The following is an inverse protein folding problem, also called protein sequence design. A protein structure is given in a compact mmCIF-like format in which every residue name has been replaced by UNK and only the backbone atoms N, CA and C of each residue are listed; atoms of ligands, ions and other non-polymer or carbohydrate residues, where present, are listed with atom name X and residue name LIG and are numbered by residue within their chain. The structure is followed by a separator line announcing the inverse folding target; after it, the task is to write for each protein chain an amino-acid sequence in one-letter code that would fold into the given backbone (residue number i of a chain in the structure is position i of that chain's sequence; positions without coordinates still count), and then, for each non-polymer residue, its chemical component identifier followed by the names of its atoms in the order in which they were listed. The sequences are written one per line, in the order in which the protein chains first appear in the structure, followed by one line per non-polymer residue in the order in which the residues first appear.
data_IF_025701572864
#
_entry.id   IF_025701572864
#
_cell.length_a   1.000
_cell.length_b   1.000
_cell.length_c   1.000
_cell.angle_alpha   90.00
_cell.angle_beta   90.00
_cell.angle_gamma   90.00
#
_symmetry.space_group_name_H-M   'P 1'
#
loop_
_entity.id
_entity.type
_entity.pdbx_description
1 polymer ?
#
# COMPACT_ATOMS: atom_id res chain seq x y z
N UNK A 1 52.66 71.43 -44.64
CA UNK A 1 51.23 71.93 -45.88
C UNK A 1 51.13 71.05 -47.22
N UNK A 2 52.04 70.29 -46.95
CA UNK A 2 52.06 68.71 -48.40
C UNK A 2 50.83 67.79 -47.35
N UNK A 3 51.77 67.17 -46.09
CA UNK A 3 51.17 66.59 -45.34
C UNK A 3 49.26 66.38 -45.36
N UNK A 4 49.12 67.94 -45.11
CA UNK A 4 47.12 68.40 -44.91
C UNK A 4 47.03 68.23 -46.36
N UNK A 5 47.55 68.42 -47.37
CA UNK A 5 46.89 68.27 -48.40
C UNK A 5 46.19 66.98 -48.73
N UNK A 6 47.75 66.24 -48.76
CA UNK A 6 46.93 64.56 -48.98
C UNK A 6 46.31 63.80 -47.83
N UNK A 7 46.24 64.36 -46.77
CA UNK A 7 45.44 63.66 -45.68
C UNK A 7 43.51 63.75 -46.51
N UNK A 8 43.83 65.55 -46.82
CA UNK A 8 42.77 66.04 -47.02
C UNK A 8 41.72 65.10 -48.24
N UNK A 9 42.47 64.96 -49.32
CA UNK A 9 42.31 64.48 -50.79
C UNK A 9 41.87 62.77 -50.02
N UNK A 10 42.39 62.05 -49.37
CA UNK A 10 42.29 60.53 -48.96
C UNK A 10 40.95 60.83 -48.24
N UNK A 11 40.75 61.90 -46.77
CA UNK A 11 39.57 61.38 -46.71
C UNK A 11 38.00 62.28 -47.45
N UNK A 12 38.57 63.31 -48.25
CA UNK A 12 37.40 63.44 -49.24
C UNK A 12 36.93 62.24 -50.41
N UNK A 13 38.28 60.83 -50.40
CA UNK A 13 37.66 60.24 -51.06
C UNK A 13 36.56 58.98 -50.60
N UNK A 14 37.22 58.93 -48.88
CA UNK A 14 36.63 58.03 -48.32
C UNK A 14 35.33 58.66 -47.57
N UNK A 15 35.11 60.32 -47.89
CA UNK A 15 33.02 60.43 -47.63
C UNK A 15 32.75 60.20 -48.97
N UNK A 16 33.12 60.83 -49.95
CA UNK A 16 32.59 60.64 -51.73
C UNK A 16 31.97 59.11 -51.82
N UNK A 17 33.34 57.83 -50.78
CA UNK A 17 32.51 56.35 -51.26
C UNK A 17 31.39 56.29 -50.01
N UNK A 18 30.97 57.44 -49.56
CA UNK A 18 30.04 57.37 -48.77
C UNK A 18 28.69 58.14 -48.95
N UNK A 19 28.69 58.59 -50.55
CA UNK A 19 27.92 59.63 -50.96
C UNK A 19 28.29 61.47 -50.36
N UNK A 20 28.78 61.25 -49.05
CA UNK A 20 29.19 62.58 -48.76
C UNK A 20 30.46 63.48 -49.66
N UNK A 21 29.41 64.78 -49.99
CA UNK A 21 30.17 65.63 -51.45
C UNK A 21 30.70 67.02 -50.62
N UNK A 22 30.29 67.28 -49.59
CA UNK A 22 30.67 67.78 -48.81
C UNK A 22 31.66 68.94 -48.49
N UNK A 23 32.22 70.45 -48.53
CA UNK A 23 33.79 70.62 -48.47
C UNK A 23 34.39 70.95 -47.40
N UNK A 24 35.31 70.88 -46.58
CA UNK A 24 35.64 70.99 -45.11
C UNK A 24 36.59 71.78 -45.48
N UNK A 25 37.18 72.57 -44.05
CA UNK A 25 37.96 73.13 -43.96
C UNK A 25 39.61 72.18 -43.13
N UNK A 26 40.63 72.72 -43.96
CA UNK A 26 41.78 72.10 -43.46
C UNK A 26 41.49 71.74 -41.56
N UNK A 27 41.31 72.95 -40.99
CA UNK A 27 41.33 72.55 -39.13
C UNK A 27 39.94 71.48 -38.87
N UNK A 28 39.52 70.71 -39.52
CA UNK A 28 38.12 70.08 -39.46
C UNK A 28 38.66 68.84 -39.68
N UNK A 29 39.64 68.36 -40.56
CA UNK A 29 40.32 66.95 -41.55
C UNK A 29 40.02 65.51 -39.57
N UNK A 30 40.67 66.32 -38.98
CA UNK A 30 41.64 65.57 -37.59
C UNK A 30 40.08 64.74 -36.89
N UNK A 31 39.22 65.95 -36.80
CA UNK A 31 37.88 65.47 -35.99
C UNK A 31 37.12 65.03 -36.51
N UNK A 32 36.75 64.97 -38.10
CA UNK A 32 35.96 64.42 -38.94
C UNK A 32 36.51 62.98 -39.65
N UNK A 33 37.89 62.97 -39.15
CA UNK A 33 38.80 61.32 -39.38
C UNK A 33 38.21 60.88 -37.81
N UNK A 34 38.56 61.30 -36.87
CA UNK A 34 38.40 60.39 -35.71
C UNK A 34 36.70 60.06 -35.58
N UNK A 35 35.93 61.06 -36.26
CA UNK A 35 33.75 61.02 -35.98
C UNK A 35 34.14 59.60 -36.52
N UNK A 36 34.29 59.58 -37.92
CA UNK A 36 34.43 58.52 -39.25
C UNK A 36 35.15 57.14 -38.45
N UNK A 37 36.07 56.96 -37.84
CA UNK A 37 36.87 55.93 -37.08
C UNK A 37 35.79 55.13 -36.11
N UNK A 38 35.13 56.00 -35.23
CA UNK A 38 34.05 56.20 -34.47
C UNK A 38 33.04 55.32 -34.76
N UNK A 39 32.72 55.91 -35.79
CA UNK A 39 31.37 55.46 -36.58
C UNK A 39 31.49 53.99 -37.06
N UNK A 40 32.62 54.00 -37.78
CA UNK A 40 32.91 51.82 -38.31
C UNK A 40 33.22 51.34 -37.23
N UNK A 41 33.46 51.95 -36.32
CA UNK A 41 33.49 51.01 -35.10
C UNK A 41 32.38 50.73 -34.27
N UNK A 42 31.76 51.58 -34.10
CA UNK A 42 29.93 51.94 -33.57
C UNK A 42 29.45 50.65 -34.62
N UNK A 43 29.62 50.95 -36.02
CA UNK A 43 28.94 49.95 -36.99
C UNK A 43 28.96 48.82 -36.65
N UNK A 44 30.09 48.13 -36.60
CA UNK A 44 31.17 47.12 -36.16
C UNK A 44 30.69 46.08 -35.03
N UNK A 45 30.55 46.93 -34.34
CA UNK A 45 30.20 46.63 -32.69
C UNK A 45 28.56 46.11 -32.58
N UNK A 46 27.93 47.62 -33.23
CA UNK A 46 26.59 46.74 -33.85
C UNK A 46 26.07 45.49 -34.19
N UNK A 47 26.94 45.28 -35.58
CA UNK A 47 26.85 43.83 -36.02
C UNK A 47 26.86 42.78 -35.27
N UNK A 48 28.33 42.85 -34.76
CA UNK A 48 28.47 42.16 -33.86
C UNK A 48 27.32 41.77 -32.65
N UNK A 49 26.84 42.48 -32.03
CA UNK A 49 25.93 43.18 -30.73
C UNK A 49 24.95 41.95 -31.62
N UNK A 50 24.12 42.51 -32.67
CA UNK A 50 23.22 42.17 -33.49
C UNK A 50 23.06 40.39 -33.67
N UNK A 51 24.56 39.97 -33.79
CA UNK A 51 24.73 38.30 -34.27
C UNK A 51 24.97 37.88 -33.03
N UNK A 52 24.92 38.01 -31.71
CA UNK A 52 25.16 37.46 -30.46
C UNK A 52 23.55 37.65 -29.95
N UNK A 53 22.97 38.59 -30.25
CA UNK A 53 21.49 38.61 -29.92
C UNK A 53 20.92 37.40 -30.59
N UNK A 54 20.92 37.52 -31.71
CA UNK A 54 20.41 36.31 -32.21
C UNK A 54 20.40 35.20 -31.95
N UNK A 55 21.98 34.72 -31.64
CA UNK A 55 22.35 33.42 -31.21
C UNK A 55 21.87 33.02 -29.53
N UNK A 56 21.88 34.25 -28.99
CA UNK A 56 21.32 34.03 -27.66
C UNK A 56 19.82 33.66 -27.30
N UNK A 57 18.95 34.50 -28.29
CA UNK A 57 17.30 33.82 -28.71
C UNK A 57 17.23 32.86 -29.26
N UNK A 58 17.75 32.21 -29.97
CA UNK A 58 17.80 30.78 -30.73
C UNK A 58 18.35 30.05 -29.29
N UNK A 59 19.09 30.42 -28.63
CA UNK A 59 19.67 29.36 -27.47
C UNK A 59 18.70 29.31 -26.17
N UNK A 60 18.26 30.09 -26.02
CA UNK A 60 17.03 30.76 -25.30
C UNK A 60 15.40 29.57 -25.84
N UNK A 61 15.18 30.06 -27.06
CA UNK A 61 13.86 29.31 -27.83
C UNK A 61 14.27 27.63 -27.79
N UNK A 62 15.82 27.42 -28.07
CA UNK A 62 15.93 25.49 -27.89
C UNK A 62 15.99 25.30 -26.62
N UNK A 63 16.25 25.70 -25.32
CA UNK A 63 16.06 25.67 -24.22
C UNK A 63 14.31 26.05 -23.71
N UNK A 64 13.79 26.59 -24.39
CA UNK A 64 12.16 26.64 -24.05
C UNK A 64 11.80 25.62 -24.64
N UNK A 65 12.12 24.98 -25.59
CA UNK A 65 11.15 23.63 -26.68
C UNK A 65 11.65 22.73 -25.81
N UNK A 66 13.05 22.30 -25.16
CA UNK A 66 13.46 21.38 -24.42
C UNK A 66 12.72 21.12 -22.91
N UNK A 67 12.80 22.35 -22.06
CA UNK A 67 12.00 22.68 -20.68
C UNK A 67 10.32 22.42 -20.94
N UNK A 68 9.66 22.63 -22.06
CA UNK A 68 7.95 22.48 -22.15
C UNK A 68 7.70 21.26 -21.71
N UNK A 69 8.16 20.05 -22.26
CA UNK A 69 7.87 19.14 -22.20
C UNK A 69 8.23 18.25 -21.28
N UNK A 70 9.34 18.31 -20.58
CA UNK A 70 9.61 18.07 -19.44
C UNK A 70 8.87 18.76 -18.10
N UNK A 71 8.63 19.92 -18.41
CA UNK A 71 7.10 20.44 -17.23
C UNK A 71 6.28 19.93 -17.15
N UNK A 72 6.03 19.66 -18.68
CA UNK A 72 4.31 18.47 -18.66
C UNK A 72 4.68 17.16 -17.98
N UNK A 73 6.03 16.15 -18.28
CA UNK A 73 6.05 15.08 -17.74
C UNK A 73 5.84 15.21 -16.26
N UNK A 74 6.65 16.28 -15.57
CA UNK A 74 6.90 16.60 -13.94
C UNK A 74 5.39 16.34 -13.87
N UNK A 75 4.44 17.08 -14.23
CA UNK A 75 3.01 17.50 -13.75
C UNK A 75 1.95 16.88 -13.54
N UNK A 76 2.58 15.58 -14.87
CA UNK A 76 1.43 14.26 -14.97
C UNK A 76 2.06 13.15 -13.77
N UNK A 77 3.62 12.93 -13.75
CA UNK A 77 3.87 12.01 -12.83
C UNK A 77 4.00 12.59 -11.41
N UNK A 78 4.14 13.78 -11.09
CA UNK A 78 3.49 14.48 -9.72
C UNK A 78 1.90 14.02 -9.72
N UNK A 79 1.14 14.51 -10.38
CA UNK A 79 -0.58 13.42 -10.27
C UNK A 79 -0.61 12.03 -10.23
N UNK A 80 -0.36 11.27 -10.60
CA UNK A 80 0.08 10.03 -10.59
C UNK A 80 0.65 9.58 -9.73
N UNK A 81 1.63 10.28 -9.11
CA UNK A 81 2.96 9.59 -7.51
C UNK A 81 1.29 9.87 -6.71
N UNK A 82 0.63 11.08 -6.18
CA UNK A 82 0.24 11.60 -5.85
C UNK A 82 -1.12 10.64 -5.71
N UNK A 83 -1.97 10.18 -6.73
CA UNK A 83 -2.98 9.26 -6.68
C UNK A 83 -2.32 7.97 -6.42
N UNK A 84 -1.64 7.57 -6.59
CA UNK A 84 -1.15 6.52 -6.18
C UNK A 84 -0.73 6.33 -4.77
N UNK A 85 -0.02 7.52 -3.61
CA UNK A 85 0.01 7.54 -2.62
C UNK A 85 -1.52 7.29 -1.49
N UNK A 86 -2.46 8.09 -2.78
CA UNK A 86 -3.78 7.60 -2.08
C UNK A 86 -4.44 6.70 -1.99
N UNK A 87 -4.34 5.55 -3.35
CA UNK A 87 -4.94 4.41 -3.78
C UNK A 87 -4.34 3.61 -2.63
N UNK A 88 -2.87 3.68 -2.19
CA UNK A 88 -2.32 2.92 -1.27
C UNK A 88 -2.87 2.88 -0.02
N UNK A 89 -2.99 4.20 0.38
CA UNK A 89 -3.64 4.22 2.23
C UNK A 89 -4.54 3.80 2.11
N UNK A 90 -5.86 4.05 1.02
CA UNK A 90 -7.23 3.20 1.06
C UNK A 90 -6.71 1.88 0.88
N UNK A 91 -5.75 1.39 0.31
CA UNK A 91 -5.67 -0.09 -0.17
C UNK A 91 -5.26 -0.76 1.54
N UNK A 92 -4.28 -0.15 2.29
CA UNK A 92 -3.63 -0.19 3.66
C UNK A 92 -5.08 -0.23 4.53
N UNK A 93 -5.72 0.66 4.60
CA UNK A 93 -7.07 0.81 4.97
C UNK A 93 -8.10 -0.46 5.02
N UNK A 94 -8.11 -0.30 4.21
CA UNK A 94 -9.18 -1.75 3.59
C UNK A 94 -8.31 -2.87 4.33
N UNK A 95 -6.97 -3.13 3.92
CA UNK A 95 -6.48 -4.60 4.31
C UNK A 95 -6.67 -4.86 5.79
N UNK A 96 -6.31 -3.63 6.51
CA UNK A 96 -6.34 -3.24 8.11
C UNK A 96 -7.86 -3.93 8.60
N UNK A 97 -8.83 -3.40 8.03
CA UNK A 97 -10.60 -3.62 8.60
C UNK A 97 -11.00 -5.32 8.36
N UNK A 98 -10.19 -5.28 7.22
CA UNK A 98 -10.85 -7.26 6.69
C UNK A 98 -9.53 -8.03 7.85
N UNK A 99 -8.11 -7.56 8.24
CA UNK A 99 -7.72 -8.58 9.14
C UNK A 99 -7.87 -8.54 10.59
N UNK A 100 -8.58 -7.08 11.03
CA UNK A 100 -9.30 -6.70 12.26
C UNK A 100 -10.81 -8.10 11.82
N UNK A 101 -11.37 -7.94 11.20
CA UNK A 101 -12.69 -8.94 10.90
C UNK A 101 -12.47 -9.77 11.53
N UNK A 102 -11.60 -10.65 10.41
CA UNK A 102 -10.81 -12.13 10.32
C UNK A 102 -10.38 -12.42 11.47
N UNK A 103 -9.86 -11.77 12.04
CA UNK A 103 -9.22 -12.16 13.29
C UNK A 103 -10.24 -12.41 14.45
N UNK A 104 -11.42 -11.40 14.63
CA UNK A 104 -12.35 -11.27 14.92
C UNK A 104 -13.38 -12.88 15.33
N UNK A 105 -13.21 -13.43 13.74
CA UNK A 105 -13.74 -14.04 13.22
C UNK A 105 -13.42 -15.37 13.95
N UNK A 106 -11.73 -15.23 13.58
CA UNK A 106 -11.04 -16.63 13.91
C UNK A 106 -11.08 -17.02 15.45
N UNK A 107 -10.66 -15.66 16.25
CA UNK A 107 -11.40 -15.66 17.89
C UNK A 107 -12.80 -16.25 18.17
N UNK A 108 -13.42 -15.78 17.74
CA UNK A 108 -15.26 -16.11 17.80
C UNK A 108 -15.18 -18.34 17.51
N UNK A 109 -14.72 -18.69 16.02
CA UNK A 109 -14.85 -19.68 16.53
C UNK A 109 -13.91 -20.78 17.02
N UNK A 110 -12.38 -20.21 17.55
CA UNK A 110 -11.43 -20.79 18.39
C UNK A 110 -12.28 -21.23 19.97
N UNK A 111 -12.90 -20.09 19.91
CA UNK A 111 -14.01 -20.09 21.48
C UNK A 111 -14.87 -21.20 21.45
N UNK A 112 -15.79 -21.03 20.39
CA UNK A 112 -17.05 -22.06 20.07
C UNK A 112 -16.43 -23.60 19.61
N UNK A 113 -15.60 -23.73 19.04
CA UNK A 113 -14.43 -25.37 19.25
C UNK A 113 -13.95 -25.26 21.01
N UNK A 114 -13.81 -24.29 21.20
CA UNK A 114 -13.23 -24.84 22.98
C UNK A 114 -13.86 -25.22 24.08
N UNK A 115 -15.25 -24.65 23.76
CA UNK A 115 -16.42 -25.00 24.40
C UNK A 115 -17.14 -26.03 23.81
N UNK A 116 -17.20 -26.56 22.89
CA UNK A 116 -17.84 -27.71 22.01
C UNK A 116 -16.44 -28.68 22.61
N UNK A 117 -15.70 -28.61 22.43
CA UNK A 117 -14.73 -29.53 23.16
C UNK A 117 -14.73 -30.43 24.72
N UNK A 118 -15.05 -29.02 25.43
CA UNK A 118 -15.20 -29.32 26.50
C UNK A 118 -16.66 -30.08 26.58
N UNK A 119 -17.81 -29.41 26.34
CA UNK A 119 -19.15 -30.45 26.24
C UNK A 119 -19.17 -31.79 25.78
N UNK A 120 -18.01 -31.88 24.93
CA UNK A 120 -17.89 -33.57 24.66
C UNK A 120 -17.20 -34.18 25.14
N UNK A 121 -16.84 -33.95 25.84
CA UNK A 121 -15.65 -34.18 27.41
C UNK A 121 -16.71 -34.79 28.21
N UNK A 122 -17.43 -33.30 28.84
CA UNK A 122 -18.59 -33.55 29.60
C UNK A 122 -19.50 -34.90 29.05
N UNK A 123 -19.88 -34.82 28.48
CA UNK A 123 -21.26 -35.80 27.90
C UNK A 123 -19.86 -37.12 27.64
N UNK A 124 -18.80 -37.38 27.22
CA UNK A 124 -18.12 -38.93 27.82
C UNK A 124 -17.83 -39.29 28.93
N UNK A 125 -17.93 -38.20 29.60
CA UNK A 125 -17.79 -38.86 31.28
C UNK A 125 -19.26 -39.37 31.69
N UNK A 126 -19.88 -38.43 31.14
CA UNK A 126 -21.29 -38.78 31.52
C UNK A 126 -22.31 -40.10 31.00
N UNK A 127 -21.63 -40.51 29.81
CA UNK A 127 -21.91 -41.97 28.82
C UNK A 127 -20.97 -42.85 30.08
N UNK A 128 -20.01 -42.62 30.38
CA UNK A 128 -19.08 -43.42 30.64
C UNK A 128 -19.59 -44.05 31.84
N UNK A 129 -19.98 -43.18 32.87
CA UNK A 129 -21.01 -43.35 34.52
C UNK A 129 -21.95 -43.99 34.54
N UNK A 130 -22.65 -43.68 33.10
CA UNK A 130 -24.09 -44.21 33.15
C UNK A 130 -24.06 -45.78 32.52
N UNK A 131 -23.02 -45.98 31.64
CA UNK A 131 -22.40 -47.23 31.59
C UNK A 131 -22.16 -48.08 32.70
N UNK A 132 -21.18 -47.45 33.83
CA UNK A 132 -20.65 -48.19 34.89
C UNK A 132 -22.01 -48.43 35.83
N UNK A 133 -22.98 -47.22 35.89
CA UNK A 133 -23.69 -47.66 36.65
C UNK A 133 -24.70 -49.15 36.13
N UNK A 134 -25.32 -48.61 34.83
CA UNK A 134 -25.88 -50.10 34.33
C UNK A 134 -25.10 -51.54 34.44
N UNK A 135 -23.80 -51.08 34.22
CA UNK A 135 -23.10 -52.43 34.34
C UNK A 135 -22.92 -53.25 35.84
N UNK A 136 -23.30 -51.76 37.05
CA UNK A 136 -23.42 -52.66 37.64
C UNK A 136 -25.00 -53.75 38.59
N UNK A 137 -25.51 -52.60 37.77
CA UNK A 137 -27.17 -52.93 37.70
C UNK A 137 -27.82 -54.63 37.47
N UNK A 138 -26.78 -54.13 35.87
CA UNK A 138 -27.04 -55.64 35.41
C UNK A 138 -26.54 -56.78 36.01
N UNK A 139 -25.14 -56.86 36.98
CA UNK A 139 -24.43 -57.84 37.37
C UNK A 139 -25.27 -58.06 38.60
N UNK A 140 -25.87 -56.92 39.48
CA UNK A 140 -27.20 -57.08 40.32
C UNK A 140 -28.11 -58.18 40.00
N UNK A 141 -28.62 -58.36 39.28
CA UNK A 141 -29.80 -58.66 38.19
C UNK A 141 -28.94 -60.12 37.98
N UNK A 142 -28.08 -60.28 37.15
CA UNK A 142 -27.58 -61.85 37.12
C UNK A 142 -27.30 -62.20 38.39
N UNK A 143 -26.79 -61.69 39.61
CA UNK A 143 -26.71 -62.41 41.12
C UNK A 143 -27.52 -63.04 41.72
N UNK A 144 -29.01 -61.33 41.68
CA UNK A 144 -30.08 -62.40 42.21
C UNK A 144 -31.25 -63.38 40.93
N UNK A 145 -30.87 -63.59 40.10
CA UNK A 145 -31.39 -64.50 39.12
C UNK A 145 -30.85 -65.77 38.96
N UNK A 146 -29.04 -65.84 39.85
CA UNK A 146 -28.61 -67.12 40.20
C UNK A 146 -29.07 -67.74 41.47
N UNK A 147 -29.32 -66.21 42.35
CA UNK A 147 -30.54 -67.05 43.32
C UNK A 147 -31.25 -67.60 43.47
N UNK A 148 -31.99 -67.01 42.97
CA UNK A 148 -33.40 -67.42 42.42
C UNK A 148 -33.15 -69.01 41.94
N UNK A 149 -32.37 -69.35 40.77
CA UNK A 149 -32.35 -70.12 40.21
C UNK A 149 -31.77 -71.31 41.16
N UNK A 150 -30.67 -71.37 42.15
CA UNK A 150 -30.18 -72.03 43.09
C UNK A 150 -31.43 -72.42 43.96
N UNK A 151 -31.83 -70.96 44.49
CA UNK A 151 -33.52 -71.30 45.15
C UNK A 151 -34.34 -72.72 44.88
N UNK A 152 -34.54 -72.50 43.31
CA UNK A 152 -35.69 -73.17 42.76
C UNK A 152 -35.14 -74.89 42.53
N UNK A 153 -33.93 -75.00 42.24
CA UNK A 153 -33.07 -76.28 42.51
C UNK A 153 -33.15 -77.08 44.09
N UNK A 154 -32.94 -75.90 45.08
CA UNK A 154 -33.04 -76.66 46.34
C UNK A 154 -34.62 -76.75 46.97
N UNK A 155 -35.36 -75.82 46.72
CA UNK A 155 -36.89 -76.07 46.89
C UNK A 155 -37.93 -77.03 46.47
N UNK A 156 -36.65 -77.88 45.09
CA UNK A 156 -37.33 -79.25 44.71
C UNK A 156 -38.57 -78.39 43.65
N UNK A 157 -38.80 -78.68 42.51
CA UNK A 157 -39.96 -78.25 41.86
C UNK A 157 -41.36 -78.01 41.73
N UNK A 158 -41.98 -78.63 43.28
CA UNK A 158 -43.01 -79.65 43.33
C UNK A 158 -44.13 -79.49 44.82
N UNK A 159 -43.67 -78.02 44.92
CA UNK A 159 -44.81 -77.56 46.15
C UNK A 159 -45.02 -76.11 46.26
N UNK A 160 -45.99 -75.66 45.40
CA UNK A 160 -46.35 -74.35 45.69
C UNK A 160 -46.76 -73.39 47.12
N UNK A 161 -45.71 -73.25 47.40
CA UNK A 161 -45.45 -72.56 48.38
C UNK A 161 -44.32 -71.08 48.02
N UNK A 162 -44.51 -70.14 48.62
CA UNK A 162 -44.78 -68.52 48.02
C UNK A 162 -42.73 -68.24 48.35
N UNK A 163 -42.38 -68.32 47.16
CA UNK A 163 -40.86 -68.66 47.15
C UNK A 163 -40.51 -66.58 46.66
N UNK A 164 -41.45 -66.33 46.78
CA UNK A 164 -41.56 -64.43 47.30
C UNK A 164 -40.54 -63.93 48.53
N UNK A 165 -41.39 -64.90 49.66
CA UNK A 165 -41.49 -64.22 50.36
C UNK A 165 -39.42 -64.41 51.67
N UNK A 166 -38.57 -65.60 51.03
CA UNK A 166 -37.47 -65.81 51.36
C UNK A 166 -36.59 -64.69 50.70
N UNK A 167 -37.11 -64.00 49.45
CA UNK A 167 -36.34 -63.20 48.56
C UNK A 167 -36.61 -61.78 49.00
N UNK A 168 -37.44 -61.31 49.11
CA UNK A 168 -37.77 -60.07 50.09
C UNK A 168 -36.66 -59.97 51.89
N UNK A 169 -37.02 -61.22 52.27
CA UNK A 169 -36.17 -61.38 53.31
C UNK A 169 -34.79 -61.12 52.68
N UNK A 170 -34.19 -61.72 52.33
CA UNK A 170 -32.84 -61.47 52.08
C UNK A 170 -32.40 -60.15 51.65
N UNK A 171 -33.11 -59.25 50.61
CA UNK A 171 -33.08 -57.93 50.24
C UNK A 171 -33.26 -56.89 51.15
N UNK A 172 -33.86 -57.02 52.66
CA UNK A 172 -33.78 -56.20 53.78
C UNK A 172 -35.23 -55.14 53.54
N UNK A 173 -35.94 -55.70 52.80
CA UNK A 173 -37.12 -54.39 52.52
C UNK A 173 -38.88 -55.32 53.11
N UNK A 174 -38.34 -54.58 54.34
CA UNK A 174 -39.75 -55.04 54.79
C UNK A 174 -40.52 -54.65 54.42
N UNK A 175 -41.71 -54.86 53.71
CA UNK A 175 -42.77 -54.69 53.39
C UNK A 175 -43.32 -53.94 54.32
N UNK A 176 -44.33 -52.27 53.81
CA UNK A 176 -44.58 -51.41 54.58
C UNK A 176 -46.19 -52.26 54.84
N UNK A 177 -46.35 -51.93 56.33
CA UNK A 177 -47.61 -52.42 57.12
C UNK A 177 -47.79 -53.98 58.21
#
# INVERSE_FOLDING_TARGET
ETETSSAYHQLQQQLATLDYNETFTSESILFIQKLLEDLVITAENCQLLKSEYQKVEREKWEIQCQAEPLRRTLVALTKENNQLHIDLIHAADIHDKEDVKTKNILRKYEREISELKFLNSQYKLRVQQLESKFESERKKIEELLNFYEEICIAVGKDTGENVLEPVLEYLGLEEPL
#
